data_IF_774763559990
#
_entry.id   IF_774763559990
#
_cell.length_a   1.000
_cell.length_b   1.000
_cell.length_c   1.000
_cell.angle_alpha   90.00
_cell.angle_beta   90.00
_cell.angle_gamma   90.00
#
_symmetry.space_group_name_H-M   'P 1'
#
loop_
_entity.id
_entity.type
_entity.pdbx_description
1 polymer ?
#
# COMPACT_ATOMS: atom_id res chain seq x y z
N UNK A 1 -13.11 3.10 -21.80
CA UNK A 1 -13.33 2.93 -20.16
C UNK A 1 -11.91 4.04 -19.34
N UNK A 2 -11.85 4.39 -18.80
CA UNK A 2 -11.16 5.59 -18.17
C UNK A 2 -10.41 4.86 -17.22
N UNK A 3 -8.88 4.78 -17.65
CA UNK A 3 -7.91 4.45 -16.57
C UNK A 3 -7.11 5.13 -15.86
N UNK A 4 -6.90 5.15 -14.78
CA UNK A 4 -5.92 5.95 -14.16
C UNK A 4 -4.81 4.96 -13.42
N UNK A 5 -3.19 5.45 -13.59
CA UNK A 5 -2.64 4.80 -12.43
C UNK A 5 -2.86 5.37 -11.29
N UNK A 6 -2.84 4.11 -10.72
CA UNK A 6 -2.31 4.11 -8.90
C UNK A 6 -1.07 3.65 -8.20
N UNK A 7 -0.92 4.02 -7.03
CA UNK A 7 0.49 3.56 -6.26
C UNK A 7 -0.25 3.26 -4.94
N UNK A 8 -0.36 1.88 -4.82
CA UNK A 8 -0.13 1.38 -3.51
C UNK A 8 0.92 1.03 -2.52
N UNK A 9 0.87 0.99 -1.19
CA UNK A 9 2.28 0.43 -0.45
C UNK A 9 1.18 -0.33 0.69
N UNK A 10 2.10 -1.78 0.50
CA UNK A 10 1.59 -2.79 2.54
C UNK A 10 3.07 -2.22 2.87
N UNK A 11 3.20 -1.55 4.22
CA UNK A 11 3.87 -0.90 5.33
C UNK A 11 4.22 -1.83 6.13
N UNK A 12 5.44 -2.85 6.55
CA UNK A 12 5.81 -3.85 7.27
C UNK A 12 6.09 -2.93 8.17
N UNK A 13 6.05 -3.47 9.95
CA UNK A 13 6.41 -2.96 10.80
C UNK A 13 6.01 -4.07 11.91
N UNK A 14 7.39 -4.41 12.65
CA UNK A 14 7.08 -5.42 13.73
C UNK A 14 6.14 -7.05 12.98
N UNK A 15 6.83 -6.87 12.04
CA UNK A 15 5.66 -8.59 11.93
C UNK A 15 4.37 -8.13 11.13
N UNK A 16 3.56 -6.90 10.80
CA UNK A 16 2.67 -6.57 11.10
C UNK A 16 2.33 -5.54 9.97
N UNK A 17 1.35 -5.61 9.25
CA UNK A 17 1.36 -4.36 8.06
C UNK A 17 0.20 -3.26 8.77
N UNK A 18 0.12 -2.01 7.95
CA UNK A 18 -0.80 -1.01 8.63
C UNK A 18 -1.86 -0.51 7.32
N UNK A 19 -2.49 -0.70 7.95
CA UNK A 19 -3.93 -0.41 6.94
C UNK A 19 -4.94 0.59 7.91
N UNK A 20 -5.91 1.69 6.76
CA UNK A 20 -7.00 2.34 7.45
C UNK A 20 -8.28 1.65 6.52
N UNK A 21 -9.18 2.27 7.08
CA UNK A 21 -10.79 2.37 6.92
C UNK A 21 -11.11 3.52 5.80
N UNK A 22 -10.49 2.64 4.34
CA UNK A 22 -11.29 3.86 3.34
C UNK A 22 -12.57 4.08 3.09
N UNK A 23 -13.14 5.36 3.64
CA UNK A 23 -14.67 5.83 3.60
C UNK A 23 -15.14 5.68 2.40
N UNK A 24 -14.61 5.64 1.32
CA UNK A 24 -15.54 5.93 0.29
C UNK A 24 -15.71 4.48 -0.74
N UNK A 25 -14.89 3.49 0.02
CA UNK A 25 -15.09 2.05 -0.97
C UNK A 25 -15.04 1.08 0.28
N UNK A 26 -15.18 1.50 1.57
CA UNK A 26 -15.58 0.94 2.91
C UNK A 26 -14.74 -0.42 2.89
N UNK A 27 -13.53 -0.32 2.53
CA UNK A 27 -12.65 -1.06 2.93
C UNK A 27 -11.44 -1.32 4.07
N UNK A 28 -10.99 -1.97 4.75
CA UNK A 28 -9.78 -2.05 5.72
C UNK A 28 -8.60 -1.86 3.99
N UNK A 29 -7.75 -0.90 3.89
CA UNK A 29 -6.92 -0.99 2.46
C UNK A 29 -5.61 -0.23 3.22
N UNK A 30 -4.48 -0.67 2.62
CA UNK A 30 -2.95 -0.07 3.03
C UNK A 30 -2.60 1.26 2.01
N UNK A 31 -2.12 2.54 2.37
CA UNK A 31 -1.98 3.43 1.82
C UNK A 31 -1.58 3.42 0.69
N UNK A 32 -2.03 4.57 -0.35
CA UNK A 32 -2.14 4.68 -1.68
C UNK A 32 -3.07 5.83 -2.10
N UNK A 33 -2.80 6.20 -3.59
CA UNK A 33 -3.16 7.17 -4.51
C UNK A 33 -3.08 7.16 -5.79
N UNK A 34 -3.42 7.87 -6.47
CA UNK A 34 -3.08 8.41 -7.75
C UNK A 34 -2.01 9.11 -8.16
N UNK A 35 -1.38 8.34 -9.30
CA UNK A 35 0.18 8.97 -9.84
C UNK A 35 -0.09 10.37 -9.93
N UNK A 36 0.04 11.01 -9.48
CA UNK A 36 -0.01 12.66 -9.83
C UNK A 36 1.10 13.30 -11.18
N UNK A 37 0.50 13.40 -11.88
CA UNK A 37 1.29 14.40 -13.24
C UNK A 37 2.85 14.77 -13.00
N UNK A 38 3.74 14.26 -13.79
CA UNK A 38 5.13 13.83 -13.52
C UNK A 38 5.62 13.24 -12.14
N UNK A 39 4.95 12.80 -11.64
CA UNK A 39 5.32 11.32 -10.80
C UNK A 39 5.49 10.30 -11.26
N UNK A 40 6.41 9.27 -10.75
CA UNK A 40 6.15 8.00 -10.75
C UNK A 40 6.00 7.14 -10.13
N UNK A 41 5.50 5.68 -9.91
CA UNK A 41 4.86 5.14 -9.18
C UNK A 41 5.70 5.25 -7.44
N UNK A 42 6.48 5.15 -7.66
CA UNK A 42 7.22 5.16 -6.30
C UNK A 42 7.12 6.65 -5.32
N UNK A 43 7.78 7.64 -6.39
CA UNK A 43 7.14 9.07 -6.04
C UNK A 43 5.57 9.23 -4.99
N UNK A 44 4.96 8.87 -6.07
CA UNK A 44 3.15 8.44 -5.59
C UNK A 44 3.38 7.54 -3.95
N UNK A 45 3.74 6.66 -4.01
CA UNK A 45 3.98 5.39 -2.50
C UNK A 45 4.32 6.10 -1.56
N UNK A 46 5.57 7.15 -1.76
CA UNK A 46 6.12 7.63 -0.68
C UNK A 46 5.35 8.82 -0.75
N UNK A 47 4.90 9.85 -1.45
CA UNK A 47 3.66 10.67 -0.90
C UNK A 47 2.53 10.63 -0.08
N UNK A 48 1.82 9.30 -0.69
CA UNK A 48 0.82 8.89 -0.29
C UNK A 48 1.22 8.33 1.44
N UNK A 49 2.26 7.57 1.48
CA UNK A 49 2.64 7.45 3.15
C UNK A 49 2.71 8.78 3.85
N UNK A 50 3.84 9.54 3.25
CA UNK A 50 3.99 10.63 4.05
C UNK A 50 2.33 11.58 4.63
N UNK A 51 1.63 11.73 3.52
CA UNK A 51 0.29 12.44 3.42
C UNK A 51 -0.80 11.46 4.90
N UNK A 52 -1.19 10.32 4.90
CA UNK A 52 -1.97 9.47 5.18
C UNK A 52 -1.38 8.92 6.40
N UNK A 53 -0.06 8.67 6.26
CA UNK A 53 0.56 8.00 7.48
C UNK A 53 1.61 8.70 8.65
N UNK A 54 1.91 9.80 7.74
CA UNK A 54 2.59 10.89 8.77
C UNK A 54 4.31 10.35 8.63
N UNK A 55 5.07 9.03 7.91
CA UNK A 55 5.84 8.33 7.66
C UNK A 55 6.44 8.73 6.90
N UNK A 56 7.78 8.68 6.76
CA UNK A 56 8.95 7.92 5.54
C UNK A 56 9.47 6.43 5.47
N UNK A 57 8.74 6.23 4.61
CA UNK A 57 9.59 4.47 4.29
C UNK A 57 10.46 4.70 3.32
N UNK A 58 11.06 3.12 3.45
CA UNK A 58 11.79 2.65 2.05
C UNK A 58 11.20 1.45 1.76
N UNK A 59 10.85 1.64 0.14
CA UNK A 59 10.57 0.77 -0.71
C UNK A 59 11.43 -0.87 -0.50
N UNK A 60 10.77 -2.00 -0.49
CA UNK A 60 11.46 -3.02 -0.65
C UNK A 60 11.76 -3.24 -2.06
N UNK A 61 13.08 -3.84 -2.73
CA UNK A 61 12.95 -3.95 -3.88
C UNK A 61 14.20 -5.48 -3.72
N UNK A 62 14.15 -6.15 -5.05
CA UNK A 62 14.59 -7.59 -5.11
C UNK A 62 15.33 -7.04 -6.81
N UNK A 63 15.85 -5.72 -6.73
CA UNK A 63 16.47 -5.11 -8.42
C UNK A 63 17.24 -6.20 -8.70
N UNK A 64 17.39 -6.37 -10.04
CA UNK A 64 18.41 -7.21 -10.42
C UNK A 64 19.38 -6.37 -11.42
N UNK A 65 18.95 -5.22 -12.58
CA UNK A 65 19.23 -4.78 -13.16
C UNK A 65 20.22 -2.95 -12.54
N UNK A 66 21.44 -2.81 -13.07
CA UNK A 66 22.28 -1.45 -13.10
C UNK A 66 22.71 -0.79 -14.62
N UNK A 67 22.65 0.46 -14.42
CA UNK A 67 22.75 0.61 -15.95
C UNK A 67 23.90 1.85 -15.47
N UNK A 68 24.89 2.09 -16.41
CA UNK A 68 25.58 2.76 -16.49
C UNK A 68 25.09 4.55 -17.00
N UNK A 69 24.18 4.61 -17.59
CA UNK A 69 23.60 5.19 -18.85
C UNK A 69 23.06 6.59 -17.91
N UNK A 70 23.85 8.15 -18.04
CA UNK A 70 23.58 9.00 -17.23
C UNK A 70 22.06 9.49 -17.71
N UNK A 71 21.44 9.07 -18.49
CA UNK A 71 20.02 9.37 -19.36
C UNK A 71 18.72 8.79 -18.81
N UNK A 72 19.56 7.08 -18.16
CA UNK A 72 18.21 6.19 -17.34
C UNK A 72 18.44 6.10 -15.98
N UNK A 73 17.18 6.48 -15.38
CA UNK A 73 17.22 7.13 -14.11
C UNK A 73 16.26 5.54 -14.20
N UNK A 74 16.93 4.19 -12.92
CA UNK A 74 15.82 3.05 -13.00
C UNK A 74 15.00 3.00 -11.59
N UNK A 75 14.04 2.65 -11.82
CA UNK A 75 13.29 2.92 -10.25
C UNK A 75 12.86 1.21 -10.20
N UNK A 76 12.32 1.45 -8.74
CA UNK A 76 12.13 -0.09 -8.79
C UNK A 76 11.14 -0.82 -9.28
N UNK A 77 11.09 -1.95 -9.72
CA UNK A 77 9.61 -2.76 -10.35
C UNK A 77 8.37 -3.07 -9.00
N UNK A 78 7.38 -2.61 -9.52
CA UNK A 78 6.22 -2.98 -8.13
C UNK A 78 6.55 -4.47 -8.56
N UNK A 79 5.72 -5.23 -6.62
CA UNK A 79 5.44 -6.33 -6.71
C UNK A 79 4.54 -6.95 -7.59
N UNK A 80 3.78 -6.13 -8.17
CA UNK A 80 2.87 -7.24 -9.07
C UNK A 80 2.20 -5.69 -9.73
N UNK A 81 1.19 -5.87 -10.81
CA UNK A 81 0.37 -4.56 -11.06
C UNK A 81 -0.78 -5.00 -11.36
N UNK A 82 -1.66 -4.21 -10.66
CA UNK A 82 -3.49 -5.22 -10.69
C UNK A 82 -4.08 -4.07 -11.84
N UNK A 83 -5.60 -4.57 -12.44
CA UNK A 83 -6.38 -3.69 -12.70
C UNK A 83 -7.55 -3.73 -11.73
N UNK A 84 -8.02 -2.81 -11.26
CA UNK A 84 -9.76 -2.80 -10.22
C UNK A 84 -10.05 -1.91 -11.05
N UNK A 85 -11.79 -2.08 -10.81
CA UNK A 85 -13.13 -1.62 -11.34
C UNK A 85 -13.07 -0.98 -10.15
N UNK A 86 -13.21 0.73 -10.41
CA UNK A 86 -13.81 1.30 -9.51
C UNK A 86 -15.31 2.29 -9.56
N UNK A 87 -16.14 1.95 -8.68
CA UNK A 87 -17.45 2.53 -8.98
C UNK A 87 -17.32 4.16 -7.66
N UNK A 88 -17.02 5.22 -9.07
CA UNK A 88 -16.89 6.44 -7.96
C UNK A 88 -18.58 7.20 -8.32
N UNK A 89 -18.62 8.11 -7.50
CA UNK A 89 -19.94 8.77 -7.50
C UNK A 89 -20.09 10.25 -8.72
N UNK A 90 -18.54 10.59 -8.86
CA UNK A 90 -18.45 11.73 -9.31
C UNK A 90 -17.74 11.59 -10.85
N UNK A 91 -17.16 10.59 -11.28
CA UNK A 91 -16.39 9.85 -12.53
C UNK A 91 -16.94 8.69 -13.05
N UNK A 92 -17.71 8.13 -12.72
CA UNK A 92 -18.59 6.75 -12.93
C UNK A 92 -17.66 5.78 -12.89
N UNK A 93 -18.06 4.87 -13.52
CA UNK A 93 -17.32 3.16 -13.42
C UNK A 93 -15.98 3.65 -14.17
N UNK A 94 -14.64 3.01 -13.53
CA UNK A 94 -13.36 3.57 -14.57
C UNK A 94 -12.17 2.52 -13.65
N UNK A 95 -11.43 2.38 -14.17
CA UNK A 95 -10.33 1.20 -13.52
C UNK A 95 -8.99 1.64 -13.38
N UNK A 96 -8.28 1.24 -12.40
CA UNK A 96 -7.05 1.42 -11.68
C UNK A 96 -6.04 0.60 -12.22
N UNK A 97 -5.35 0.97 -12.49
CA UNK A 97 -3.92 0.11 -13.18
C UNK A 97 -3.08 0.53 -11.83
N UNK A 98 -3.13 0.10 -11.05
CA UNK A 98 -2.67 -0.36 -9.77
C UNK A 98 -1.41 -0.70 -9.74
N UNK A 99 0.19 -0.31 -9.14
CA UNK A 99 1.38 -0.68 -8.84
C UNK A 99 1.21 -1.14 -7.30
N UNK A 100 1.87 -1.72 -7.03
CA UNK A 100 1.77 -2.56 -5.51
C UNK A 100 3.21 -2.50 -5.15
N UNK A 101 3.93 -2.12 -4.07
CA UNK A 101 4.51 -1.90 -3.40
C UNK A 101 4.31 -2.35 -1.83
N UNK A 102 5.94 -2.97 -1.42
CA UNK A 102 6.13 -3.30 -0.35
C UNK A 102 7.16 -2.55 -0.01
N UNK A 103 7.34 -1.99 1.63
CA UNK A 103 7.43 -0.78 2.09
C UNK A 103 7.85 -0.84 3.69
N UNK A 104 8.54 -0.41 4.24
CA UNK A 104 9.16 -0.38 5.78
C UNK A 104 9.33 1.27 6.02
N UNK A 105 9.10 1.29 7.76
CA UNK A 105 9.54 2.60 7.88
C UNK A 105 10.48 2.79 8.15
N UNK A 106 11.19 3.94 7.72
CA UNK A 106 13.14 4.59 7.80
C UNK A 106 13.24 4.96 9.54
N UNK A 107 12.21 5.58 9.65
CA UNK A 107 12.49 5.64 11.46
C UNK A 107 11.80 4.46 12.33
N UNK A 108 12.54 4.10 13.09
CA UNK A 108 11.64 2.74 14.13
C UNK A 108 10.36 3.23 14.84
N UNK A 109 11.21 4.82 16.06
CA UNK A 109 10.47 5.64 16.29
C UNK A 109 9.71 6.34 15.77
N UNK A 110 8.77 6.00 14.61
CA UNK A 110 7.25 6.60 13.96
C UNK A 110 6.79 7.14 15.10
N UNK A 111 5.50 8.32 15.07
CA UNK A 111 4.26 8.15 15.33
C UNK A 111 3.46 8.75 13.80
N UNK A 112 2.34 7.20 14.03
CA UNK A 112 1.42 7.28 13.06
C UNK A 112 0.33 8.18 13.23
N UNK A 113 -0.20 9.20 12.43
CA UNK A 113 -1.61 9.72 12.40
C UNK A 113 -2.66 9.00 12.94
N UNK A 114 -3.72 9.57 13.38
CA UNK A 114 -4.66 8.39 13.66
C UNK A 114 -5.49 7.77 13.17
N UNK A 115 -6.66 6.85 13.06
CA UNK A 115 -7.13 5.86 12.44
C UNK A 115 -6.52 4.56 11.41
N UNK A 116 -5.08 4.17 11.61
CA UNK A 116 -4.38 3.26 11.27
C UNK A 116 -4.75 2.13 12.48
N UNK A 117 -4.49 0.64 11.69
CA UNK A 117 -4.57 -0.61 12.44
C UNK A 117 -3.42 -1.07 12.34
N UNK A 118 -2.47 -2.33 13.26
CA UNK A 118 -1.46 -2.63 12.59
C UNK A 118 -2.49 -4.47 12.75
N UNK A 119 -2.02 -5.16 11.69
CA UNK A 119 -2.90 -6.20 11.17
C UNK A 119 -1.51 -7.26 11.19
N UNK A 120 -1.61 -8.25 12.16
CA UNK A 120 -0.60 -9.60 10.95
C UNK A 120 -1.23 -10.68 10.67
N UNK A 121 -0.02 -12.27 10.24
CA UNK A 121 -0.07 -12.71 9.37
C UNK A 121 -1.30 -13.80 10.10
N UNK A 122 -1.56 -13.86 11.81
CA UNK A 122 -3.01 -14.84 12.08
C UNK A 122 -4.05 -14.01 11.78
N UNK A 123 -4.23 -12.64 12.06
CA UNK A 123 -5.45 -12.20 11.88
C UNK A 123 -5.54 -11.71 10.09
N UNK A 124 -4.99 -11.70 9.35
CA UNK A 124 -5.06 -12.09 7.71
C UNK A 124 -5.49 -13.81 7.69
N UNK A 125 -5.36 -14.57 8.36
CA UNK A 125 -5.66 -16.33 8.12
C UNK A 125 -6.92 -16.16 8.45
N UNK A 126 -7.38 -15.52 9.62
CA UNK A 126 -7.94 -16.16 10.57
C UNK A 126 -9.66 -14.79 10.11
N UNK A 127 -8.81 -14.58 8.81
CA UNK A 127 -10.18 -12.97 8.54
C UNK A 127 -10.80 -12.55 9.70
N UNK A 128 -9.79 -12.19 9.90
CA UNK A 128 -10.81 -11.25 11.47
C UNK A 128 -11.04 -10.35 11.29
N UNK A 129 -12.52 -9.13 11.74
CA UNK A 129 -13.04 -8.36 11.64
C UNK A 129 -12.32 -7.34 12.44
N UNK A 130 -12.43 -6.12 12.13
CA UNK A 130 -12.00 -5.10 12.91
C UNK A 130 -13.26 -4.12 12.51
N UNK A 131 -12.84 -2.93 13.68
CA UNK A 131 -14.31 -2.36 14.25
C UNK A 131 -13.73 -0.97 13.14
N UNK A 132 -14.65 -0.49 12.28
CA UNK A 132 -14.59 0.84 11.34
C UNK A 132 -14.54 2.24 12.01
N UNK A 133 -14.66 3.27 12.07
CA UNK A 133 -15.66 4.36 12.64
C UNK A 133 -16.98 4.23 12.68
N UNK A 134 -17.48 3.36 11.83
CA UNK A 134 -18.92 3.32 12.28
C UNK A 134 -19.52 2.41 13.36
N UNK A 135 -18.00 2.19 13.86
CA UNK A 135 -18.72 0.74 15.28
C UNK A 135 -19.15 -0.62 14.29
N UNK A 136 -19.01 -1.05 13.21
CA UNK A 136 -19.52 -2.19 12.03
C UNK A 136 -17.84 -2.93 12.01
N UNK A 137 -18.27 -4.06 12.15
CA UNK A 137 -16.76 -5.25 11.86
C UNK A 137 -16.48 -5.41 10.13
N UNK A 138 -15.57 -5.17 10.17
CA UNK A 138 -14.96 -5.97 8.09
C UNK A 138 -13.70 -6.54 8.43
N UNK A 139 -13.57 -7.75 7.45
CA UNK A 139 -12.13 -7.94 7.47
C UNK A 139 -11.68 -7.27 6.29
N UNK A 140 -9.58 -7.41 6.36
CA UNK A 140 -9.48 -6.96 4.86
C UNK A 140 -9.79 -7.48 4.02
N UNK A 141 -10.11 -7.33 2.70
CA UNK A 141 -10.45 -7.81 1.45
C UNK A 141 -9.77 -8.99 0.56
N UNK A 142 -9.82 -9.71 0.23
CA UNK A 142 -9.21 -11.37 -0.11
C UNK A 142 -7.70 -10.50 -0.69
N UNK A 143 -7.65 -9.66 -1.57
CA UNK A 143 -6.30 -9.14 -2.00
C UNK A 143 -4.87 -8.17 -1.16
N UNK A 144 -5.78 -7.48 -0.51
CA UNK A 144 -5.20 -7.27 0.61
C UNK A 144 -4.37 -8.17 1.62
N UNK A 145 -5.63 -9.47 1.78
CA UNK A 145 -5.03 -10.82 2.76
C UNK A 145 -3.88 -11.43 1.96
N UNK A 146 -3.83 -11.66 0.54
CA UNK A 146 -2.64 -12.05 -0.28
C UNK A 146 -1.51 -11.48 -0.28
N UNK A 147 -1.79 -10.47 -0.47
CA UNK A 147 -0.36 -9.35 -0.71
C UNK A 147 0.48 -9.13 0.79
N UNK A 148 -0.71 -9.02 1.58
CA UNK A 148 -0.03 -8.36 2.89
C UNK A 148 0.78 -9.82 3.52
N UNK A 149 0.07 -10.94 3.49
CA UNK A 149 0.91 -11.79 3.59
C UNK A 149 2.15 -12.15 2.99
N UNK A 150 2.38 -11.90 1.76
CA UNK A 150 3.29 -11.58 0.72
C UNK A 150 4.29 -11.05 1.45
N UNK A 151 3.89 -9.77 1.85
CA UNK A 151 4.43 -8.11 2.34
C UNK A 151 5.65 -8.75 3.87
N UNK A 152 4.72 -9.09 4.67
CA UNK A 152 5.19 -9.78 6.11
C UNK A 152 6.25 -11.02 5.35
N UNK A 153 5.69 -12.05 4.62
CA UNK A 153 7.62 -13.02 4.57
C UNK A 153 8.27 -12.28 3.68
N UNK A 154 8.40 -11.55 3.01
CA UNK A 154 9.54 -10.80 2.14
C UNK A 154 9.95 -9.67 3.07
N UNK A 155 9.37 -9.11 4.31
CA UNK A 155 10.11 -8.32 4.62
C UNK A 155 10.16 -8.71 6.99
N UNK A 156 10.29 -10.16 6.93
CA UNK A 156 10.58 -10.31 8.02
C UNK A 156 11.60 -9.93 8.93
N UNK A 157 12.87 -9.55 7.85
CA UNK A 157 14.03 -9.55 8.32
C UNK A 157 14.32 -8.02 8.34
N UNK A 158 13.79 -7.13 7.78
CA UNK A 158 13.86 -5.92 7.44
C UNK A 158 12.84 -5.02 8.51
N UNK A 159 12.36 -5.37 8.73
CA UNK A 159 11.05 -4.76 9.87
C UNK A 159 11.10 -4.78 10.75
N UNK A 160 11.32 -5.15 12.00
CA UNK A 160 12.01 -5.22 13.19
C UNK A 160 12.51 -4.13 13.67
#
# INVERSE_FOLDING_TARGET
MIRHFTSTVFVVFKNKIALHWHEKVRMWLPPGGHVDLNEDPIQTALRECKEEMGIDISIFSEHKYKFEDTNLQNINPPQTILIEKVEDNKIGPHEHIDFIYFGYPKDPNFKLLSNWIWVDSKDLMNEVKFKNPELKYFAPPNDVKVLGMDALVKLKNLSN
#
